data_IF_097486043172
#
_entry.id   IF_097486043172
#
_cell.length_a   1.000
_cell.length_b   1.000
_cell.length_c   1.000
_cell.angle_alpha   90.00
_cell.angle_beta   90.00
_cell.angle_gamma   90.00
#
_symmetry.space_group_name_H-M   'P 1'
#
loop_
_entity.id
_entity.type
_entity.pdbx_description
1 polymer ?
#
# COMPACT_ATOMS: atom_id res chain seq x y z
N UNK A 1 6.55 38.68 9.00
CA UNK A 1 6.24 37.30 9.41
C UNK A 1 6.00 37.95 11.45
N UNK A 2 5.40 37.04 12.08
CA UNK A 2 5.52 37.48 13.50
C UNK A 2 6.70 36.65 14.03
N UNK A 3 7.83 36.85 14.86
CA UNK A 3 8.13 36.00 15.72
C UNK A 3 8.19 34.28 15.89
N UNK A 4 6.86 34.04 15.71
CA UNK A 4 6.32 32.82 15.93
C UNK A 4 6.18 32.00 15.04
N UNK A 5 5.85 32.70 13.32
CA UNK A 5 5.84 32.35 12.05
C UNK A 5 7.29 31.56 11.87
N UNK A 6 8.25 32.41 11.95
CA UNK A 6 9.78 32.52 11.54
C UNK A 6 10.48 30.71 12.58
N UNK A 7 9.52 30.41 13.41
CA UNK A 7 9.88 28.85 13.74
C UNK A 7 8.98 28.06 13.35
N UNK A 8 8.23 28.32 13.01
CA UNK A 8 7.24 27.36 11.51
C UNK A 8 8.29 27.12 10.42
N UNK A 9 8.65 28.24 10.16
CA UNK A 9 9.12 28.18 8.25
C UNK A 9 10.62 27.89 8.55
N UNK A 10 11.48 28.09 9.74
CA UNK A 10 12.20 27.56 10.01
C UNK A 10 12.15 26.18 10.41
N UNK A 11 11.59 25.30 11.26
CA UNK A 11 11.61 24.24 11.01
C UNK A 11 10.99 22.92 9.73
N UNK A 12 9.99 23.78 8.76
CA UNK A 12 9.78 23.06 7.80
C UNK A 12 11.54 23.13 6.93
N UNK A 13 12.06 24.23 6.74
CA UNK A 13 13.74 24.55 6.04
C UNK A 13 14.61 23.37 6.73
N UNK A 14 14.56 23.40 8.06
CA UNK A 14 15.28 22.42 8.33
C UNK A 14 15.23 21.02 8.59
N UNK A 15 13.54 20.42 8.36
CA UNK A 15 12.60 19.06 7.78
C UNK A 15 13.51 18.84 6.96
N UNK A 16 13.40 19.46 5.53
CA UNK A 16 13.49 19.41 3.99
C UNK A 16 15.51 19.68 3.74
N UNK A 17 15.91 20.59 4.20
CA UNK A 17 17.31 20.22 3.92
C UNK A 17 18.36 19.55 5.16
N UNK A 18 17.73 18.88 5.93
CA UNK A 18 18.48 18.43 6.62
C UNK A 18 18.79 16.89 6.45
N UNK A 19 19.89 16.70 6.30
CA UNK A 19 20.84 15.64 6.22
C UNK A 19 21.12 14.57 7.23
N UNK A 20 21.26 15.47 8.59
CA UNK A 20 21.46 14.57 9.69
C UNK A 20 20.39 14.90 10.69
N UNK A 21 20.42 14.25 12.10
CA UNK A 21 19.67 13.57 13.04
C UNK A 21 19.50 15.13 13.16
N UNK A 22 20.68 16.16 13.68
CA UNK A 22 20.58 17.38 14.54
C UNK A 22 19.76 18.58 13.46
N UNK A 23 19.40 18.00 12.34
CA UNK A 23 18.44 19.30 11.75
C UNK A 23 17.11 18.88 12.01
N UNK A 24 16.42 17.52 12.67
CA UNK A 24 15.76 16.70 12.83
C UNK A 24 14.91 17.70 14.56
N UNK A 25 16.20 17.04 15.35
CA UNK A 25 16.01 17.74 16.17
C UNK A 25 15.76 19.10 16.76
N UNK A 26 16.93 20.24 15.59
CA UNK A 26 16.45 21.37 15.55
C UNK A 26 15.15 22.20 15.15
N UNK A 27 14.34 20.79 14.46
CA UNK A 27 13.37 21.41 13.47
C UNK A 27 12.17 21.42 14.61
N UNK A 28 11.96 19.85 15.29
CA UNK A 28 11.34 19.90 16.42
C UNK A 28 11.45 20.78 17.60
N UNK A 29 13.03 20.77 17.71
CA UNK A 29 12.91 22.39 19.08
C UNK A 29 11.57 23.23 17.90
N UNK A 30 12.49 24.06 17.20
CA UNK A 30 11.36 25.14 16.05
C UNK A 30 9.81 24.81 16.67
N UNK A 31 9.75 23.73 16.24
CA UNK A 31 8.30 23.12 16.27
C UNK A 31 7.70 23.35 17.80
N UNK A 32 8.32 22.89 18.44
CA UNK A 32 7.79 22.93 20.10
C UNK A 32 7.60 24.57 20.23
N UNK A 33 8.82 25.24 20.29
CA UNK A 33 8.66 26.98 20.36
C UNK A 33 7.41 27.21 20.04
N UNK A 34 7.16 26.82 18.48
CA UNK A 34 6.02 27.46 17.73
C UNK A 34 4.52 27.07 18.46
N UNK A 35 4.55 25.74 18.98
CA UNK A 35 3.26 25.80 19.49
C UNK A 35 3.14 26.31 21.04
N UNK A 36 4.44 26.48 21.63
CA UNK A 36 4.19 27.13 23.11
C UNK A 36 4.05 28.68 23.02
N UNK A 37 4.47 29.43 21.81
CA UNK A 37 3.80 31.09 21.67
C UNK A 37 2.61 30.65 21.02
N UNK A 38 1.48 29.41 21.31
CA UNK A 38 0.18 30.17 21.02
C UNK A 38 0.24 29.86 19.31
N UNK A 39 0.90 29.10 18.07
CA UNK A 39 0.66 29.04 16.59
C UNK A 39 -0.19 28.68 16.35
N UNK A 40 -0.70 29.18 15.31
CA UNK A 40 -2.28 28.74 14.87
C UNK A 40 -2.73 27.25 14.04
N UNK A 41 -1.43 26.83 13.07
CA UNK A 41 -0.86 26.17 12.59
C UNK A 41 -0.87 24.26 13.55
N UNK A 42 -1.42 24.07 14.50
CA UNK A 42 -1.10 22.89 15.34
C UNK A 42 -1.36 21.67 14.88
N UNK A 43 -2.01 21.59 13.80
CA UNK A 43 -2.51 20.16 12.61
C UNK A 43 -0.82 19.95 12.07
N UNK A 44 -0.68 20.82 11.61
CA UNK A 44 1.02 20.95 11.02
C UNK A 44 2.35 20.95 11.66
N UNK A 45 1.49 21.91 12.51
CA UNK A 45 2.93 21.44 13.28
C UNK A 45 3.07 20.39 13.99
N UNK A 46 2.41 19.84 14.53
CA UNK A 46 2.16 18.14 15.01
C UNK A 46 2.30 17.03 14.01
N UNK A 47 2.05 17.04 12.68
CA UNK A 47 2.01 16.45 11.86
C UNK A 47 4.30 16.41 11.57
N UNK A 48 4.46 17.61 11.09
CA UNK A 48 5.65 17.86 10.82
C UNK A 48 6.76 17.34 11.82
N UNK A 49 6.26 17.37 13.41
CA UNK A 49 7.09 16.68 14.55
C UNK A 49 7.27 15.54 14.04
N UNK A 50 6.07 14.69 13.94
CA UNK A 50 5.95 13.68 13.89
C UNK A 50 6.51 12.75 12.80
N UNK A 51 6.71 13.62 11.52
CA UNK A 51 7.64 13.30 10.54
C UNK A 51 8.90 13.47 11.15
N UNK A 52 9.42 14.35 12.20
CA UNK A 52 10.36 14.54 11.90
C UNK A 52 11.35 13.24 12.87
N UNK A 53 10.02 13.14 13.98
CA UNK A 53 10.60 11.61 14.85
C UNK A 53 10.50 10.11 14.01
N UNK A 54 9.94 10.11 13.03
CA UNK A 54 10.10 9.14 11.95
C UNK A 54 11.30 8.73 11.58
N UNK A 55 12.10 9.98 10.68
CA UNK A 55 13.26 9.86 10.30
C UNK A 55 14.30 9.86 11.39
N UNK A 56 14.14 10.57 12.76
CA UNK A 56 14.95 9.61 14.05
C UNK A 56 14.53 8.24 14.47
N UNK A 57 13.67 7.49 13.57
CA UNK A 57 13.62 6.08 14.00
C UNK A 57 12.91 5.93 15.62
N UNK A 58 12.14 7.23 15.97
CA UNK A 58 11.39 7.67 17.13
C UNK A 58 10.38 7.24 17.29
N UNK A 59 9.77 5.98 16.56
CA UNK A 59 8.25 5.86 16.33
C UNK A 59 7.16 5.61 17.13
N UNK A 60 7.59 5.75 18.62
CA UNK A 60 6.23 5.98 19.57
C UNK A 60 6.42 7.43 19.90
N UNK A 61 7.16 8.25 19.80
CA UNK A 61 6.85 10.00 19.58
C UNK A 61 6.12 10.43 18.43
N UNK A 62 6.88 9.13 17.53
CA UNK A 62 6.09 9.87 16.27
C UNK A 62 4.56 9.43 15.91
N UNK A 63 3.75 8.85 16.59
CA UNK A 63 2.57 8.45 17.10
C UNK A 63 2.07 9.28 17.66
N UNK A 64 2.30 9.60 18.93
CA UNK A 64 2.00 10.39 19.72
C UNK A 64 1.43 11.79 18.92
N UNK A 65 2.67 12.42 18.31
CA UNK A 65 2.35 13.34 17.42
C UNK A 65 1.45 13.65 16.46
N UNK A 66 1.25 12.84 15.65
CA UNK A 66 0.23 12.28 14.82
C UNK A 66 -1.62 11.87 15.71
N UNK A 67 -1.26 11.53 16.48
CA UNK A 67 -2.55 11.25 17.19
C UNK A 67 -3.51 13.00 18.14
N UNK A 68 -2.41 13.45 18.36
CA UNK A 68 -2.79 14.78 18.60
C UNK A 68 -3.32 15.67 17.26
N UNK A 69 -2.50 15.41 16.13
CA UNK A 69 -2.24 15.97 14.84
C UNK A 69 -4.14 15.91 14.50
N UNK A 70 -4.58 14.81 14.55
CA UNK A 70 -5.75 14.16 14.05
C UNK A 70 -6.83 14.44 14.75
N UNK A 71 -6.70 14.99 16.01
CA UNK A 71 -8.06 15.31 16.85
C UNK A 71 -8.32 16.54 15.93
N UNK A 72 -8.19 17.84 15.54
CA UNK A 72 -8.00 18.78 15.12
C UNK A 72 -7.79 18.86 13.67
N UNK A 73 -7.60 18.06 12.83
CA UNK A 73 -7.59 17.75 11.27
C UNK A 73 -8.95 17.62 10.59
N UNK A 74 -8.98 18.30 9.30
CA UNK A 74 -9.83 17.96 8.39
C UNK A 74 -9.90 16.99 7.42
N UNK A 75 -10.81 16.26 7.14
CA UNK A 75 -10.43 14.70 6.76
C UNK A 75 -9.25 14.35 5.64
N UNK A 76 -8.97 15.90 5.28
CA UNK A 76 -7.83 15.67 3.82
C UNK A 76 -6.57 15.43 4.62
N UNK A 77 -6.30 16.27 5.73
CA UNK A 77 -4.98 16.63 6.42
C UNK A 77 -5.34 15.06 7.03
N UNK A 78 -6.43 14.73 8.12
CA UNK A 78 -6.10 13.10 8.46
C UNK A 78 -6.33 12.29 7.78
N UNK A 79 -6.35 12.27 6.36
CA UNK A 79 -6.21 10.92 5.67
C UNK A 79 -4.16 10.91 5.01
N UNK A 80 -3.88 12.26 4.81
CA UNK A 80 -2.21 12.18 5.11
C UNK A 80 -1.72 11.54 6.05
N UNK A 81 -2.06 12.56 7.27
CA UNK A 81 -1.43 12.32 8.97
C UNK A 81 -1.74 10.65 9.22
N UNK A 82 -2.95 9.69 8.63
CA UNK A 82 -3.06 8.37 9.26
C UNK A 82 -2.08 7.54 8.29
N UNK A 83 -1.65 8.20 6.80
CA UNK A 83 -0.76 7.43 6.58
C UNK A 83 0.62 7.23 7.02
N UNK A 84 0.66 8.66 7.42
CA UNK A 84 2.51 8.98 7.70
C UNK A 84 2.07 7.92 9.23
N UNK A 85 1.48 8.07 10.28
CA UNK A 85 1.23 7.19 11.45
C UNK A 85 1.40 5.63 11.00
N UNK A 86 0.58 5.17 9.79
CA UNK A 86 0.69 4.05 9.50
C UNK A 86 2.29 3.16 9.49
N UNK A 87 2.82 4.47 8.96
CA UNK A 87 4.78 4.21 8.43
C UNK A 87 5.16 3.69 9.95
N UNK A 88 4.91 4.79 10.97
CA UNK A 88 5.06 4.20 12.30
C UNK A 88 5.13 3.35 13.01
N UNK A 89 3.79 2.96 12.69
CA UNK A 89 3.24 1.48 13.40
C UNK A 89 3.73 -0.02 12.91
N UNK A 90 3.97 0.61 11.50
CA UNK A 90 4.59 -0.48 10.74
C UNK A 90 6.57 -0.31 10.69
N UNK A 91 6.71 0.41 11.71
CA UNK A 91 8.18 1.12 11.85
C UNK A 91 8.34 0.20 13.75
N UNK A 92 7.64 0.52 14.56
CA UNK A 92 7.22 -0.48 15.81
C UNK A 92 6.79 -2.29 15.41
N UNK A 93 6.54 -2.86 13.86
CA UNK A 93 6.20 -3.87 13.68
C UNK A 93 4.40 -4.17 14.57
N UNK A 94 3.59 -3.13 14.91
CA UNK A 94 2.43 -3.20 14.92
C UNK A 94 1.13 -3.41 13.52
N UNK A 95 1.68 -4.14 12.91
CA UNK A 95 0.57 -3.86 11.07
C UNK A 95 -0.12 -3.99 11.28
N UNK A 96 -0.77 -4.77 11.92
CA UNK A 96 -2.14 -4.29 12.46
C UNK A 96 -2.76 -3.30 12.65
N UNK A 97 -2.76 -2.13 13.11
CA UNK A 97 -2.65 -0.60 13.34
C UNK A 97 -2.55 -0.45 11.98
N UNK A 98 -1.41 -0.29 11.57
CA UNK A 98 -0.90 0.27 10.22
C UNK A 98 -1.89 -0.15 9.02
N UNK A 99 -2.35 -1.18 8.88
CA UNK A 99 -3.30 -1.63 8.00
C UNK A 99 -4.64 -0.79 8.13
N UNK A 100 -5.18 -0.72 9.51
CA UNK A 100 -6.17 0.25 9.89
C UNK A 100 -6.29 1.49 9.67
N UNK A 101 -4.86 1.83 9.92
CA UNK A 101 -4.66 3.75 9.51
C UNK A 101 -4.45 3.54 8.01
N UNK A 102 -3.71 2.89 7.17
CA UNK A 102 -3.64 2.90 5.70
C UNK A 102 -5.68 2.93 4.80
N UNK A 103 -5.69 2.02 5.70
CA UNK A 103 -7.19 1.82 5.09
C UNK A 103 -8.04 3.22 5.54
N UNK A 104 -7.84 3.59 6.43
CA UNK A 104 -8.69 5.13 6.95
C UNK A 104 -8.22 5.77 6.18
N UNK A 105 -6.77 5.69 5.35
CA UNK A 105 -6.13 6.72 4.89
C UNK A 105 -6.75 7.19 3.07
N UNK A 106 -7.42 5.49 2.96
CA UNK A 106 -7.21 5.73 1.30
C UNK A 106 -9.23 5.81 1.52
N UNK A 107 -10.07 5.32 2.61
CA UNK A 107 -11.47 5.95 2.65
C UNK A 107 -11.49 7.60 2.59
N UNK A 108 -10.44 8.40 3.34
CA UNK A 108 -10.24 9.70 3.57
C UNK A 108 -9.91 10.32 2.46
N UNK A 109 -9.23 9.60 1.23
CA UNK A 109 -8.51 10.04 0.23
C UNK A 109 -8.88 9.33 -0.71
N UNK A 110 -10.29 9.53 -1.45
CA UNK A 110 -11.11 8.82 -2.42
C UNK A 110 -9.91 9.01 -3.75
N UNK A 111 -9.66 8.49 -4.97
CA UNK A 111 -8.77 8.34 -6.02
C UNK A 111 -9.67 9.50 -7.02
N UNK A 112 -10.75 9.41 -7.10
CA UNK A 112 -11.81 10.59 -7.94
C UNK A 112 -10.96 12.24 -7.72
N UNK A 113 -10.60 12.03 -6.18
CA UNK A 113 -10.49 14.07 -5.59
C UNK A 113 -9.13 13.96 -5.28
N UNK A 114 -8.46 13.00 -4.66
CA UNK A 114 -7.07 13.31 -3.99
C UNK A 114 -5.98 12.26 -5.22
N UNK A 115 -6.01 12.01 -6.30
CA UNK A 115 -5.16 10.54 -7.16
C UNK A 115 -4.42 10.72 -6.41
N UNK A 116 -3.15 11.90 -6.36
CA UNK A 116 -1.80 11.64 -6.00
C UNK A 116 -1.43 11.02 -4.59
N UNK A 117 -2.43 11.79 -3.13
CA UNK A 117 -2.53 11.31 -2.44
C UNK A 117 -3.54 9.84 -2.08
N UNK A 118 -4.19 9.04 -2.59
CA UNK A 118 -4.68 8.04 -2.68
C UNK A 118 -3.24 6.97 -3.41
N UNK A 119 -2.75 7.48 -4.26
CA UNK A 119 -1.90 6.52 -5.36
C UNK A 119 -0.53 6.36 -3.78
N UNK A 120 -0.35 7.75 -3.21
CA UNK A 120 0.99 7.59 -2.26
C UNK A 120 0.30 6.30 -0.99
N UNK A 121 -0.76 6.62 -0.40
CA UNK A 121 -1.03 5.41 0.40
C UNK A 121 -1.35 4.02 0.12
N UNK A 122 -1.37 3.77 -1.50
CA UNK A 122 -1.09 2.49 -1.93
C UNK A 122 0.00 1.84 -1.71
N UNK A 123 1.18 2.83 -2.17
CA UNK A 123 2.42 2.97 -2.12
C UNK A 123 3.16 2.27 -0.66
N UNK A 124 2.38 3.21 0.35
CA UNK A 124 2.81 2.77 1.72
C UNK A 124 1.96 1.44 1.89
N UNK A 125 0.55 0.88 1.34
CA UNK A 125 0.37 -0.18 1.85
C UNK A 125 1.36 -1.45 0.75
N UNK A 126 1.66 -1.17 -0.05
CA UNK A 126 2.52 -1.99 -0.56
C UNK A 126 3.75 -2.35 -0.24
N UNK A 127 4.64 -1.09 0.89
CA UNK A 127 5.81 -1.69 1.81
C UNK A 127 5.43 -2.42 2.82
N UNK A 128 4.01 -1.66 3.11
CA UNK A 128 3.76 -2.48 4.14
C UNK A 128 3.48 -4.15 4.27
N UNK A 129 2.96 -4.60 2.78
CA UNK A 129 2.62 -5.89 2.14
C UNK A 129 4.25 -6.27 2.20
N UNK A 130 5.03 -5.96 1.53
CA UNK A 130 6.58 -6.01 1.40
C UNK A 130 7.35 -6.24 2.49
N UNK A 131 7.29 -6.19 3.59
CA UNK A 131 7.94 -6.19 5.16
C UNK A 131 7.12 -7.34 5.61
N UNK A 132 5.75 -7.11 6.12
CA UNK A 132 4.88 -8.89 6.13
C UNK A 132 5.57 -10.21 5.12
N UNK A 133 6.22 -10.20 3.84
CA UNK A 133 6.50 -10.63 3.05
C UNK A 133 5.11 -11.28 2.49
N UNK A 134 3.99 -10.20 1.82
CA UNK A 134 3.68 -10.56 0.91
C UNK A 134 3.49 -10.34 -0.32
N UNK A 135 5.04 -10.72 -1.21
CA UNK A 135 5.45 -10.16 -2.24
C UNK A 135 4.53 -10.48 -3.42
N UNK A 136 3.39 -11.23 -3.42
CA UNK A 136 2.62 -11.28 -4.76
C UNK A 136 1.75 -9.93 -4.72
N UNK A 137 1.35 -9.33 -3.69
CA UNK A 137 0.12 -8.54 -3.11
C UNK A 137 0.94 -7.34 -3.19
N UNK A 138 2.01 -7.09 -2.48
CA UNK A 138 3.12 -5.73 -2.86
C UNK A 138 3.05 -5.39 -4.21
N UNK A 139 3.47 -6.28 -5.15
CA UNK A 139 3.61 -6.48 -6.51
C UNK A 139 2.28 -5.52 -7.35
N UNK A 140 1.04 -6.52 -7.09
CA UNK A 140 0.20 -6.14 -7.46
C UNK A 140 -0.42 -4.38 -6.67
N UNK A 141 -0.48 -4.26 -5.65
CA UNK A 141 -0.56 -2.89 -5.08
C UNK A 141 0.22 -1.87 -5.52
N UNK A 142 1.57 -2.00 -5.86
CA UNK A 142 2.66 -1.08 -6.02
C UNK A 142 2.48 -0.72 -7.86
N UNK A 143 1.45 -1.60 -9.13
CA UNK A 143 1.45 -1.36 -9.95
C UNK A 143 0.24 -0.64 -9.63
N UNK A 144 -0.92 -0.84 -8.72
CA UNK A 144 -2.04 -0.08 -8.97
C UNK A 144 -1.45 1.48 -8.89
N UNK A 145 -0.34 1.50 -7.60
CA UNK A 145 -0.35 2.94 -7.30
C UNK A 145 0.54 3.69 -8.08
N UNK A 146 1.39 2.88 -9.29
CA UNK A 146 2.40 3.01 -10.40
C UNK A 146 1.25 3.91 -11.10
N UNK A 147 0.16 3.04 -12.00
CA UNK A 147 -0.62 3.63 -12.62
C UNK A 147 -1.11 4.47 -12.08
N UNK A 148 -1.66 5.15 -11.14
CA UNK A 148 -2.73 6.27 -10.84
C UNK A 148 -1.69 7.52 -10.65
N UNK A 149 -0.49 7.13 -10.21
CA UNK A 149 0.31 7.96 -10.27
C UNK A 149 0.99 8.62 -11.54
N UNK A 150 1.17 7.99 -12.48
CA UNK A 150 1.15 8.05 -13.92
C UNK A 150 -0.04 9.19 -14.36
N UNK A 151 -1.39 9.19 -14.22
CA UNK A 151 -1.97 10.18 -14.04
C UNK A 151 -2.04 11.43 -13.81
N UNK A 152 -1.44 11.13 -12.46
CA UNK A 152 -1.45 12.66 -11.42
C UNK A 152 -0.28 13.50 -12.04
N UNK A 153 0.51 12.84 -12.86
CA UNK A 153 1.88 13.97 -13.41
C UNK A 153 2.98 14.57 -11.77
N UNK A 154 3.08 13.66 -11.18
CA UNK A 154 4.08 14.18 -9.86
C UNK A 154 5.16 12.87 -10.14
N UNK A 155 6.44 13.50 -10.44
CA UNK A 155 7.32 12.68 -11.22
C UNK A 155 7.80 12.38 -10.00
N UNK A 156 7.99 13.07 -9.08
CA UNK A 156 9.13 12.35 -7.35
C UNK A 156 8.18 11.48 -6.86
N UNK A 157 6.93 11.34 -6.44
CA UNK A 157 5.58 10.39 -5.99
C UNK A 157 6.17 9.35 -6.54
N UNK A 158 5.98 9.38 -8.20
CA UNK A 158 6.01 8.44 -8.93
C UNK A 158 7.54 7.73 -9.17
N UNK A 159 8.64 8.41 -9.11
CA UNK A 159 10.06 7.96 -9.01
C UNK A 159 10.34 7.24 -7.23
N UNK A 160 9.48 7.76 -6.36
CA UNK A 160 9.55 7.11 -5.13
C UNK A 160 8.87 5.68 -5.27
N UNK A 161 7.72 5.64 -5.82
CA UNK A 161 7.01 4.09 -5.95
C UNK A 161 8.01 3.41 -6.65
N UNK A 162 7.94 3.99 -8.19
CA UNK A 162 8.94 3.26 -8.84
C UNK A 162 10.21 1.85 -8.34
N UNK A 163 10.80 3.10 -7.57
CA UNK A 163 12.28 2.40 -6.59
C UNK A 163 11.47 1.08 -5.54
N UNK A 164 10.52 2.19 -4.82
CA UNK A 164 10.11 1.20 -3.88
C UNK A 164 9.69 -0.85 -4.92
N UNK A 165 8.56 -0.51 -5.85
CA UNK A 165 7.72 -1.50 -6.63
C UNK A 165 9.01 -2.40 -7.41
N UNK A 166 10.25 -2.04 -7.67
CA UNK A 166 11.67 -2.46 -8.29
C UNK A 166 12.17 -3.87 -7.76
N UNK A 167 11.83 -3.01 -6.11
CA UNK A 167 12.67 -4.18 -5.02
C UNK A 167 11.82 -5.40 -4.68
N UNK A 168 10.72 -5.00 -4.46
CA UNK A 168 9.37 -6.21 -4.36
C UNK A 168 8.99 -6.74 -5.45
N UNK A 169 9.42 -6.08 -6.80
CA UNK A 169 9.55 -6.97 -7.87
C UNK A 169 10.67 -8.03 -8.12
N UNK A 170 11.72 -7.34 -7.50
CA UNK A 170 13.46 -8.36 -7.47
C UNK A 170 12.88 -9.39 -6.57
N UNK A 171 11.96 -9.23 -5.32
CA UNK A 171 12.16 -9.92 -4.08
C UNK A 171 11.36 -11.00 -4.39
N UNK A 172 10.00 -10.79 -5.57
CA UNK A 172 8.84 -11.42 -5.92
C UNK A 172 9.88 -12.72 -7.60
N UNK A 173 11.00 -12.79 -7.61
CA UNK A 173 11.44 -13.54 -8.56
C UNK A 173 11.19 -12.64 -9.57
N UNK A 174 10.59 -11.71 -10.10
CA UNK A 174 10.32 -10.83 -11.40
C UNK A 174 11.19 -9.89 -11.77
N UNK A 175 12.44 -10.75 -12.49
CA UNK A 175 13.99 -9.69 -12.35
C UNK A 175 13.86 -8.90 -13.80
N UNK A 176 13.27 -9.09 -15.05
CA UNK A 176 12.90 -8.42 -15.81
C UNK A 176 12.27 -7.44 -15.96
N UNK A 177 10.66 -7.90 -15.04
CA UNK A 177 9.50 -6.46 -14.28
C UNK A 177 10.75 -5.59 -13.95
N UNK A 178 11.83 -5.89 -12.82
CA UNK A 178 12.12 -5.27 -11.83
C UNK A 178 13.45 -4.44 -12.76
N UNK A 179 14.01 -4.84 -13.36
CA UNK A 179 14.97 -3.85 -14.00
C UNK A 179 14.25 -2.93 -15.02
N UNK A 180 12.75 -3.48 -15.82
CA UNK A 180 12.36 -2.47 -16.37
C UNK A 180 11.94 -0.92 -15.62
N UNK A 181 11.41 -1.29 -14.35
CA UNK A 181 10.69 -0.70 -13.61
C UNK A 181 11.64 0.16 -12.93
N UNK A 182 12.79 -0.26 -12.67
CA UNK A 182 14.25 0.77 -12.09
C UNK A 182 14.84 1.49 -13.39
N UNK A 183 15.20 0.71 -14.67
CA UNK A 183 14.93 2.10 -15.56
C UNK A 183 14.06 3.40 -15.35
N UNK A 184 12.53 3.09 -15.58
CA UNK A 184 12.05 3.76 -15.99
C UNK A 184 11.94 4.85 -14.97
N UNK A 185 12.50 4.43 -13.56
CA UNK A 185 12.73 4.88 -12.19
C UNK A 185 13.75 5.84 -12.93
N UNK A 186 14.95 5.54 -12.95
CA UNK A 186 16.35 6.54 -13.63
C UNK A 186 16.21 7.61 -14.75
N UNK A 187 15.12 7.38 -15.65
CA UNK A 187 14.51 8.38 -16.80
C UNK A 187 14.14 9.38 -15.86
N UNK A 188 12.73 8.68 -15.13
CA UNK A 188 11.92 10.16 -14.17
C UNK A 188 12.98 10.85 -14.06
N UNK A 189 14.32 10.39 -12.59
CA UNK A 189 14.90 11.19 -12.20
C UNK A 189 16.23 11.97 -12.87
N UNK A 190 16.26 11.63 -14.18
CA UNK A 190 17.03 12.37 -15.09
C UNK A 190 16.31 13.58 -16.21
N UNK A 191 14.65 13.77 -15.79
CA UNK A 191 13.68 14.53 -16.36
C UNK A 191 13.33 13.86 -18.01
N UNK A 192 13.49 12.64 -17.96
CA UNK A 192 13.31 12.00 -19.20
C UNK A 192 11.78 11.59 -18.86
N UNK A 193 11.38 11.22 -20.16
CA UNK A 193 9.79 10.65 -20.01
C UNK A 193 10.12 8.84 -20.14
N UNK A 194 9.45 8.35 -19.18
CA UNK A 194 9.06 6.78 -19.26
C UNK A 194 9.29 6.37 -20.68
N UNK A 195 9.91 5.49 -20.64
CA UNK A 195 9.69 4.75 -22.17
C UNK A 195 8.44 3.35 -21.97
N UNK A 196 7.21 3.57 -22.21
CA UNK A 196 6.54 2.40 -23.22
C UNK A 196 7.32 1.37 -24.15
N UNK A 197 8.41 0.64 -22.92
CA UNK A 197 9.24 -0.64 -23.50
C UNK A 197 9.10 -1.81 -23.25
N UNK A 198 8.63 -2.67 -24.62
CA UNK A 198 8.28 -2.94 -25.22
C UNK A 198 6.71 -3.14 -25.84
N UNK A 199 5.65 -3.42 -26.11
CA UNK A 199 4.42 -3.87 -26.31
C UNK A 199 4.13 -5.15 -26.14
N UNK A 200 4.85 -5.79 -25.87
CA UNK A 200 5.10 -7.36 -25.36
C UNK A 200 4.92 -7.87 -24.01
N UNK A 201 4.31 -7.52 -23.41
CA UNK A 201 4.01 -8.27 -22.23
C UNK A 201 2.39 -8.37 -22.40
N UNK A 202 1.80 -8.80 -23.47
CA UNK A 202 0.32 -9.60 -23.28
C UNK A 202 1.05 -10.49 -22.07
N UNK A 203 0.06 -11.09 -21.00
CA UNK A 203 0.08 -11.72 -20.24
C UNK A 203 0.02 -13.28 -20.94
N UNK A 204 1.07 -13.80 -21.11
CA UNK A 204 1.18 -15.30 -21.60
C UNK A 204 0.49 -15.85 -20.70
N UNK A 205 -0.75 -16.41 -21.26
CA UNK A 205 -1.86 -17.14 -20.79
C UNK A 205 -3.33 -16.19 -19.77
N UNK A 206 -4.28 -16.15 -20.43
CA UNK A 206 -5.67 -15.72 -19.74
C UNK A 206 -6.03 -16.99 -18.98
N UNK A 207 -6.12 -17.15 -17.87
CA UNK A 207 -7.10 -18.40 -17.12
C UNK A 207 -7.98 -19.34 -17.77
N UNK A 208 -7.69 -19.38 -19.44
CA UNK A 208 -9.09 -20.44 -20.01
C UNK A 208 -8.64 -21.35 -20.35
N UNK A 209 -6.99 -21.68 -19.60
CA UNK A 209 -6.29 -23.13 -20.12
C UNK A 209 -6.61 -24.25 -18.94
N UNK A 210 -6.92 -23.39 -17.42
CA UNK A 210 -6.95 -24.51 -16.42
C UNK A 210 -8.67 -25.15 -16.22
N UNK A 211 -9.27 -25.19 -17.47
CA UNK A 211 -10.76 -25.84 -17.16
C UNK A 211 -10.77 -26.76 -18.51
N UNK A 212 -9.63 -27.09 -18.87
CA UNK A 212 -9.40 -28.29 -19.75
C UNK A 212 -9.23 -29.35 -19.35
N UNK A 213 -8.01 -29.69 -18.05
CA UNK A 213 -7.68 -31.06 -17.48
C UNK A 213 -8.50 -31.80 -16.57
N UNK A 214 -9.87 -31.59 -16.82
CA UNK A 214 -10.82 -32.32 -15.87
C UNK A 214 -11.90 -32.67 -16.60
N UNK A 215 -11.82 -33.52 -17.89
CA UNK A 215 -12.61 -33.80 -18.65
C UNK A 215 -11.90 -34.94 -19.57
N UNK A 216 -11.09 -36.08 -19.41
CA UNK A 216 -11.35 -36.79 -19.92
C UNK A 216 -10.70 -38.13 -18.78
N UNK A 217 -12.07 -38.41 -18.74
CA UNK A 217 -12.35 -39.93 -18.42
C UNK A 217 -13.65 -40.64 -18.93
N UNK A 218 -13.87 -41.49 -19.23
CA UNK A 218 -14.74 -42.15 -20.17
C UNK A 218 -15.41 -41.62 -21.86
N UNK A 219 -15.33 -42.25 -22.55
CA UNK A 219 -16.01 -43.33 -23.11
C UNK A 219 -15.25 -43.79 -24.88
N UNK A 220 -15.15 -44.56 -25.40
CA UNK A 220 -15.90 -45.60 -25.90
C UNK A 220 -15.61 -44.69 -27.62
N UNK A 221 -15.72 -45.44 -28.85
CA UNK A 221 -15.68 -45.19 -30.35
C UNK A 221 -17.15 -45.54 -30.98
N UNK A 222 -17.90 -44.81 -31.43
CA UNK A 222 -18.43 -45.13 -32.49
C UNK A 222 -20.35 -45.74 -32.80
N UNK A 223 -20.62 -45.89 -33.38
CA UNK A 223 -20.83 -44.29 -35.09
C UNK A 223 -22.76 -43.99 -35.10
N UNK A 224 -23.04 -43.18 -35.79
CA UNK A 224 -23.90 -43.17 -36.52
C UNK A 224 -25.37 -43.60 -36.42
N UNK A 225 -26.91 -42.96 -36.46
CA UNK A 225 -27.76 -43.53 -36.96
C UNK A 225 -28.49 -42.69 -35.54
N UNK A 226 -29.74 -41.90 -37.38
CA UNK A 226 -31.20 -41.51 -36.72
C UNK A 226 -31.55 -41.06 -35.88
N UNK A 227 -32.77 -40.66 -36.32
CA UNK A 227 -34.15 -39.31 -35.52
C UNK A 227 -34.68 -40.04 -34.64
N UNK A 228 -35.58 -39.34 -33.75
CA UNK A 228 -36.56 -40.44 -32.81
C UNK A 228 -36.78 -39.36 -31.83
N UNK A 229 -37.97 -38.77 -31.85
CA UNK A 229 -38.79 -37.75 -30.71
C UNK A 229 -39.33 -38.82 -29.91
N UNK A 230 -39.60 -38.50 -28.49
CA UNK A 230 -40.77 -38.87 -27.74
C UNK A 230 -40.37 -39.07 -26.08
N UNK A 231 -40.76 -38.31 -25.61
CA UNK A 231 -41.33 -38.08 -23.78
C UNK A 231 -40.96 -39.52 -22.72
N UNK A 232 -40.70 -39.20 -21.89
CA UNK A 232 -41.32 -39.32 -20.44
C UNK A 232 -40.63 -40.21 -19.26
N UNK A 233 -40.59 -39.52 -18.33
CA UNK A 233 -40.63 -39.61 -16.71
C UNK A 233 -39.83 -40.28 -15.47
N UNK A 234 -39.34 -39.58 -14.83
CA UNK A 234 -39.04 -40.20 -13.48
C UNK A 234 -38.33 -40.55 -13.18
N UNK A 235 -37.28 -40.10 -12.11
CA UNK A 235 -36.89 -40.92 -10.92
C UNK A 235 -36.88 -39.69 -9.70
N UNK A 236 -37.10 -40.05 -8.77
CA UNK A 236 -37.48 -38.76 -7.28
C UNK A 236 -35.62 -39.42 -6.71
N UNK A 237 -35.08 -38.57 -5.89
CA UNK A 237 -33.81 -38.74 -4.72
C UNK A 237 -33.89 -39.52 -3.71
N UNK A 238 -33.50 -39.94 -2.90
CA UNK A 238 -33.16 -40.32 -1.20
C UNK A 238 -31.34 -40.82 -1.59
N UNK A 239 -30.70 -40.80 -0.25
CA UNK A 239 -30.72 -39.92 1.16
C UNK A 239 -29.50 -40.37 2.23
N UNK A 240 -29.08 -39.79 3.26
CA UNK A 240 -28.72 -40.40 4.55
C UNK A 240 -26.91 -40.11 4.51
N UNK A 241 -26.77 -39.89 5.42
CA UNK A 241 -26.07 -39.86 6.58
C UNK A 241 -24.68 -40.42 7.03
N UNK A 242 -23.74 -40.06 7.43
CA UNK A 242 -23.96 -40.10 9.25
C UNK A 242 -22.48 -39.99 10.02
N UNK A 243 -22.95 -38.93 11.32
CA UNK A 243 -21.07 -39.81 12.42
C UNK A 243 -20.30 -38.34 12.47
N UNK A 244 -20.25 -38.35 13.91
CA UNK A 244 -19.42 -37.52 14.68
C UNK A 244 -18.43 -38.34 15.60
N UNK A 245 -18.25 -37.75 16.90
CA UNK A 245 -17.11 -36.66 17.06
C UNK A 245 -16.29 -37.15 17.74
N UNK A 246 -15.67 -36.39 18.78
CA UNK A 246 -14.99 -36.11 19.86
C UNK A 246 -13.66 -35.78 19.73
N UNK A 247 -12.66 -34.71 20.50
CA UNK A 247 -12.94 -34.28 21.51
C UNK A 247 -11.18 -33.77 22.46
N UNK A 248 -10.71 -32.84 22.72
CA UNK A 248 -9.86 -32.92 24.00
C UNK A 248 -8.48 -31.62 23.90
N UNK A 249 -8.37 -30.88 25.12
CA UNK A 249 -7.68 -29.35 25.19
C UNK A 249 -6.10 -30.29 25.87
N UNK A 250 -5.30 -29.54 25.62
CA UNK A 250 -4.14 -29.17 26.53
C UNK A 250 -3.23 -28.37 26.30
N UNK A 251 -3.71 -27.10 27.29
CA UNK A 251 -2.41 -25.88 26.81
C UNK A 251 -1.42 -26.56 28.05
N UNK A 252 0.17 -26.15 27.90
CA UNK A 252 0.85 -25.99 28.62
C UNK A 252 2.04 -25.12 28.07
N UNK A 253 2.66 -24.09 29.06
CA UNK A 253 3.12 -23.10 28.61
C UNK A 253 4.05 -23.38 29.07
N UNK A 254 5.87 -22.87 28.27
CA UNK A 254 7.01 -22.63 29.06
C UNK A 254 7.73 -21.07 28.95
#
# INVERSE_FOLDING_TARGET
MSSIDEHFTQAERLRISGSSDHHFYAAIAHLLVYLLLGGSKEVEAHQMMGVCFQRLHRYDEATECYVHAIEAASDYQRGNIERDLAESYGGLGEYALAEISLATSLDLLPYELYPVEHATSLGFLARLQQRQGQLSEAVETFADADEKLHAGNNPHVELYNKLAYSSALSQAGQQLKSRHVAINALRLSLGKKPSNGPSVWQPTASPTSLRASLRRSSSGRLPQGETGQITDSHFAPDGACNIAPVGGLVICKK
#
